data_IF_291316287460
#
_entry.id   IF_291316287460
#
_cell.length_a   1.000
_cell.length_b   1.000
_cell.length_c   1.000
_cell.angle_alpha   90.00
_cell.angle_beta   90.00
_cell.angle_gamma   90.00
#
_symmetry.space_group_name_H-M   'P 1'
#
loop_
_entity.id
_entity.type
_entity.pdbx_description
1 polymer ?
#
# COMPACT_ATOMS: atom_id res chain seq x y z
N UNK A 1 21.06 27.08 -35.06
CA UNK A 1 19.43 26.00 -34.55
C UNK A 1 19.51 26.17 -33.21
N UNK A 2 19.30 27.28 -32.53
CA UNK A 2 19.18 26.73 -31.05
C UNK A 2 18.03 26.50 -30.50
N UNK A 3 18.32 25.59 -29.51
CA UNK A 3 16.59 24.96 -29.24
C UNK A 3 16.42 25.86 -27.70
N UNK A 4 15.55 27.08 -28.23
CA UNK A 4 14.27 27.16 -27.56
C UNK A 4 13.85 26.46 -26.30
N UNK A 5 14.62 26.39 -25.21
CA UNK A 5 14.01 26.08 -23.92
C UNK A 5 12.29 26.70 -23.45
N UNK A 6 11.72 25.55 -23.94
CA UNK A 6 10.37 25.76 -23.24
C UNK A 6 10.45 26.44 -21.96
N UNK A 7 10.10 27.15 -20.91
CA UNK A 7 10.06 27.89 -19.45
C UNK A 7 8.99 26.67 -18.75
N UNK A 8 8.21 25.62 -19.60
CA UNK A 8 6.84 24.91 -19.17
C UNK A 8 7.28 23.88 -18.73
N UNK A 9 8.76 23.44 -18.57
CA UNK A 9 9.39 22.26 -18.67
C UNK A 9 9.79 21.81 -17.25
N UNK A 10 9.78 22.67 -16.41
CA UNK A 10 10.24 22.70 -15.04
C UNK A 10 9.86 23.30 -13.97
N UNK A 11 8.48 22.67 -13.79
CA UNK A 11 7.51 22.69 -12.66
C UNK A 11 8.08 21.32 -11.65
N UNK A 12 9.09 21.47 -11.47
CA UNK A 12 9.58 20.94 -9.66
C UNK A 12 8.25 20.28 -9.45
N UNK A 13 7.75 19.09 -9.71
CA UNK A 13 7.30 18.62 -8.99
C UNK A 13 7.25 18.25 -7.19
N UNK A 14 6.56 19.25 -6.50
CA UNK A 14 6.50 19.95 -5.66
C UNK A 14 6.35 18.30 -4.59
N UNK A 15 7.32 18.06 -3.27
CA UNK A 15 6.94 16.57 -2.66
C UNK A 15 5.82 16.34 -2.90
N UNK A 16 5.28 15.48 -2.89
CA UNK A 16 3.78 14.95 -2.70
C UNK A 16 3.76 14.22 -1.82
N UNK A 17 3.20 14.86 -0.75
CA UNK A 17 3.11 13.92 0.24
C UNK A 17 2.86 12.73 0.34
N UNK A 18 3.30 11.63 1.22
CA UNK A 18 3.23 10.07 1.19
C UNK A 18 1.88 10.15 1.58
N UNK A 19 1.19 9.44 0.69
CA UNK A 19 -0.58 9.33 0.88
C UNK A 19 -0.67 8.23 2.35
N UNK A 20 -1.43 9.10 3.15
CA UNK A 20 -1.75 8.04 4.27
C UNK A 20 -2.23 6.88 4.35
N UNK A 21 -1.99 5.95 5.22
CA UNK A 21 -2.43 4.32 5.33
C UNK A 21 -4.10 4.16 5.07
N UNK A 22 -4.51 5.31 4.68
CA UNK A 22 -6.39 4.42 4.58
C UNK A 22 -6.15 5.58 2.94
N UNK A 23 -5.64 6.41 2.41
CA UNK A 23 -5.64 6.66 1.02
C UNK A 23 -5.60 5.64 0.06
N UNK A 24 -4.02 5.21 0.50
CA UNK A 24 -3.50 3.13 0.30
C UNK A 24 -4.60 2.26 0.50
N UNK A 25 -5.17 2.12 1.42
CA UNK A 25 -6.15 0.91 1.32
C UNK A 25 -7.18 1.37 0.43
N UNK A 26 -7.53 2.33 0.42
CA UNK A 26 -8.79 2.81 -0.55
C UNK A 26 -8.35 2.89 -2.33
N UNK A 27 -6.71 2.79 -2.42
CA UNK A 27 -6.50 2.91 -3.60
C UNK A 27 -6.59 0.90 -3.74
N UNK A 28 -5.77 0.44 -2.99
CA UNK A 28 -5.96 -0.84 -3.28
C UNK A 28 -7.33 -1.77 -3.11
N UNK A 29 -8.04 -0.81 -2.63
CA UNK A 29 -9.55 -1.58 -3.04
C UNK A 29 -10.06 -1.24 -4.30
N UNK A 30 -9.70 -0.41 -4.54
CA UNK A 30 -10.21 0.38 -6.03
C UNK A 30 -9.33 -0.74 -6.91
N UNK A 31 -8.07 -1.12 -6.83
CA UNK A 31 -7.41 -2.39 -7.51
C UNK A 31 -8.23 -3.19 -7.53
N UNK A 32 -8.82 -3.78 -6.79
CA UNK A 32 -9.69 -5.09 -6.45
C UNK A 32 -10.64 -4.69 -7.64
N UNK A 33 -11.53 -3.89 -7.28
CA UNK A 33 -12.69 -3.99 -7.98
C UNK A 33 -12.47 -3.39 -9.81
N UNK A 34 -11.01 -3.12 -9.96
CA UNK A 34 -10.79 -2.71 -11.30
C UNK A 34 -10.28 -4.27 -11.76
N UNK A 35 -9.96 -4.89 -11.49
CA UNK A 35 -9.03 -6.63 -11.63
C UNK A 35 -9.97 -7.43 -11.12
N UNK A 36 -10.81 -7.81 -10.36
CA UNK A 36 -11.69 -8.40 -10.24
C UNK A 36 -13.28 -8.04 -9.96
N UNK A 37 -13.81 -9.24 -11.25
CA UNK A 37 -15.54 -8.60 -11.86
C UNK A 37 -16.39 -9.02 -10.39
N UNK A 38 -15.81 -9.95 -9.64
CA UNK A 38 -16.61 -11.08 -9.00
C UNK A 38 -16.50 -10.15 -7.95
N UNK A 39 -16.05 -8.73 -7.12
CA UNK A 39 -16.00 -7.95 -5.94
C UNK A 39 -16.78 -6.89 -6.19
N UNK A 40 -18.20 -7.41 -5.48
CA UNK A 40 -19.06 -6.85 -5.78
C UNK A 40 -19.72 -5.91 -4.76
N UNK A 41 -19.23 -5.35 -3.17
CA UNK A 41 -19.26 -4.48 -2.00
C UNK A 41 -17.75 -4.30 -1.40
N UNK A 42 -18.10 -3.25 -0.43
CA UNK A 42 -16.48 -2.47 -0.33
C UNK A 42 -16.39 -3.39 0.79
N UNK A 43 -17.49 -3.88 1.52
CA UNK A 43 -17.68 -4.95 3.10
C UNK A 43 -16.93 -6.26 2.23
N UNK A 44 -17.52 -6.72 1.02
CA UNK A 44 -16.99 -7.71 0.58
C UNK A 44 -15.41 -8.04 0.30
N UNK A 45 -14.97 -6.82 -0.30
CA UNK A 45 -13.20 -6.54 -0.33
C UNK A 45 -12.44 -6.75 0.89
N UNK A 46 -13.14 -5.62 2.17
CA UNK A 46 -12.88 -5.74 3.37
C UNK A 46 -12.51 -6.65 4.08
N UNK A 47 -13.72 -7.61 3.94
CA UNK A 47 -14.26 -8.76 5.09
C UNK A 47 -13.35 -10.42 4.04
N UNK A 48 -13.32 -10.49 3.00
CA UNK A 48 -13.24 -11.75 2.47
C UNK A 48 -11.62 -12.08 1.29
N UNK A 49 -11.26 -10.32 1.41
CA UNK A 49 -9.93 -10.87 0.37
C UNK A 49 -8.62 -10.90 1.08
N UNK A 50 -7.66 -12.20 1.33
CA UNK A 50 -6.61 -11.87 1.80
C UNK A 50 -5.78 -11.02 1.19
N UNK A 51 -5.18 -10.33 0.27
CA UNK A 51 -4.66 -9.45 -0.37
C UNK A 51 -4.77 -8.04 0.10
N UNK A 52 -5.37 -7.74 0.44
CA UNK A 52 -6.12 -6.87 1.11
C UNK A 52 -5.70 -6.74 2.54
N UNK A 53 -5.84 -7.70 3.01
CA UNK A 53 -5.73 -8.37 4.51
C UNK A 53 -3.69 -7.89 4.62
N UNK A 54 -3.61 -8.20 3.95
CA UNK A 54 -1.90 -8.77 3.69
C UNK A 54 -1.01 -7.32 3.28
N UNK A 55 -1.87 -6.24 2.41
CA UNK A 55 -1.28 -5.09 2.68
C UNK A 55 -1.01 -4.28 3.12
N UNK A 56 -2.60 -4.28 4.08
CA UNK A 56 -2.69 -3.66 5.53
C UNK A 56 -1.52 -3.69 6.41
N UNK A 57 -1.38 -5.52 6.67
CA UNK A 57 -0.54 -5.58 8.43
C UNK A 57 0.73 -5.29 7.68
N UNK A 58 1.04 -5.60 6.36
CA UNK A 58 2.58 -5.38 5.42
C UNK A 58 2.37 -3.69 6.11
N UNK A 59 2.00 -3.24 5.84
CA UNK A 59 2.17 -1.64 5.58
C UNK A 59 2.55 -0.93 7.29
N UNK A 60 1.53 -1.49 8.02
CA UNK A 60 1.38 -1.48 9.28
C UNK A 60 2.98 -1.74 10.30
N UNK A 61 3.14 -3.34 9.79
CA UNK A 61 4.65 -3.92 9.96
C UNK A 61 6.25 -3.49 9.79
N UNK A 62 5.59 -2.35 8.08
CA UNK A 62 6.76 -1.45 7.83
C UNK A 62 6.61 -0.35 8.66
N UNK A 63 5.59 0.39 9.02
CA UNK A 63 5.99 1.35 9.62
C UNK A 63 6.85 1.38 11.41
N UNK A 64 6.13 0.03 11.85
CA UNK A 64 7.13 -0.55 13.08
C UNK A 64 8.78 -0.63 13.01
N UNK A 65 8.92 -1.16 11.77
CA UNK A 65 10.56 -1.85 10.95
C UNK A 65 11.34 -0.28 10.96
N UNK A 66 10.36 0.57 10.61
CA UNK A 66 11.15 1.92 10.33
C UNK A 66 11.83 2.54 11.84
N UNK A 67 10.50 2.64 12.86
CA UNK A 67 10.67 2.80 14.04
C UNK A 67 11.58 2.53 14.58
N UNK A 68 12.33 1.60 14.47
CA UNK A 68 13.65 0.30 14.65
C UNK A 68 13.11 -0.57 15.60
N UNK A 69 11.50 -0.65 16.19
CA UNK A 69 11.07 -1.69 16.22
C UNK A 69 10.81 -3.63 15.89
N UNK A 70 11.38 -3.94 15.84
CA UNK A 70 12.31 -5.07 15.32
C UNK A 70 11.62 -6.56 15.10
N UNK A 71 11.24 -6.46 16.35
CA UNK A 71 10.61 -8.13 17.14
C UNK A 71 9.14 -7.98 16.97
N UNK A 72 8.19 -7.04 17.36
CA UNK A 72 7.03 -6.85 16.84
C UNK A 72 6.61 -6.05 15.05
N UNK A 73 7.04 -5.94 14.69
CA UNK A 73 7.21 -5.75 12.91
C UNK A 73 7.38 -7.34 12.52
N UNK A 74 8.31 -8.13 12.71
CA UNK A 74 8.37 -9.38 12.25
C UNK A 74 7.24 -9.94 13.09
N UNK A 75 6.64 -9.86 13.98
CA UNK A 75 5.78 -10.71 14.84
C UNK A 75 5.04 -10.23 14.11
N UNK A 76 4.00 -9.49 14.06
CA UNK A 76 2.76 -8.84 13.00
C UNK A 76 3.01 -9.54 11.43
N UNK A 77 4.20 -9.21 10.96
CA UNK A 77 4.30 -9.84 9.89
C UNK A 77 4.08 -11.83 9.71
N UNK A 78 4.64 -12.09 10.87
CA UNK A 78 3.95 -13.34 10.91
C UNK A 78 2.55 -13.59 10.81
N UNK A 79 1.60 -13.00 11.84
CA UNK A 79 0.41 -12.65 11.67
C UNK A 79 -0.60 -12.83 10.68
N UNK A 80 0.38 -11.85 9.99
CA UNK A 80 -0.49 -11.25 8.37
C UNK A 80 -0.35 -13.13 8.01
N UNK A 81 0.95 -13.32 7.65
CA UNK A 81 1.25 -14.50 6.70
C UNK A 81 0.24 -15.71 7.66
N UNK A 82 -0.20 -15.59 8.49
CA UNK A 82 -1.21 -17.00 9.18
C UNK A 82 -2.47 -17.01 9.17
N UNK A 83 -2.77 -15.62 8.63
CA UNK A 83 -4.42 -15.22 8.78
C UNK A 83 -4.12 -15.70 6.94
N UNK A 84 -2.99 -14.69 6.23
CA UNK A 84 -3.61 -14.44 4.55
C UNK A 84 -2.87 -15.56 4.00
N UNK A 85 -1.59 -16.01 4.16
CA UNK A 85 -0.71 -17.45 3.81
C UNK A 85 -0.30 -16.70 2.46
N UNK A 86 -0.13 -15.12 2.83
CA UNK A 86 0.67 -14.25 2.06
C UNK A 86 2.07 -13.90 3.02
N UNK A 87 3.57 -14.11 2.41
CA UNK A 87 4.38 -13.66 2.92
C UNK A 87 5.04 -12.35 2.29
N UNK A 88 4.84 -11.68 3.33
CA UNK A 88 5.12 -9.92 2.60
C UNK A 88 6.46 -9.87 4.26
N UNK A 89 7.30 -9.04 3.63
CA UNK A 89 8.77 -9.20 4.63
C UNK A 89 8.13 -7.71 5.19
N UNK A 90 8.49 -7.03 6.74
CA UNK A 90 8.25 -5.69 6.50
C UNK A 90 9.14 -4.15 6.46
N UNK A 91 10.59 -5.23 6.19
CA UNK A 91 11.71 -4.18 5.97
C UNK A 91 11.35 -3.46 4.17
#
# INVERSE_FOLDING_TARGET
MTAMIDPHTLAAAAPQAAPGLFALLREDIACVFQRDPAARTTWEVITTYPGIHALFWHRLSHVLWGRRWRYPARFMSFFARMFTQIDIHPG
#
